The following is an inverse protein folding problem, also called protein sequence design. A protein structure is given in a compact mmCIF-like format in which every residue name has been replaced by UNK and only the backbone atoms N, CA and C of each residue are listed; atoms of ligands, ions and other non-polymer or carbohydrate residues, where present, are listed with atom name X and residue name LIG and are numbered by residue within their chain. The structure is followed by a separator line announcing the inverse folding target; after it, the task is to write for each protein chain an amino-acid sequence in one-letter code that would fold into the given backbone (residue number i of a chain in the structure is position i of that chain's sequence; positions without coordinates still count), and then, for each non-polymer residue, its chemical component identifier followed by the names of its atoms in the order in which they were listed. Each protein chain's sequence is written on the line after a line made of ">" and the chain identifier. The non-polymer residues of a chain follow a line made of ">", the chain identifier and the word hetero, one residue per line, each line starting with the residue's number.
data_IF_470006243281
#
_entry.id   IF_470006243281
#
_cell.length_a   1.000
_cell.length_b   1.000
_cell.length_c   1.000
_cell.angle_alpha   90.00
_cell.angle_beta   90.00
_cell.angle_gamma   90.00
#
_symmetry.space_group_name_H-M   'P 1'
#
loop_
_entity.id
_entity.type
_entity.pdbx_description
1 polymer ?
#
# COMPACT_ATOMS: atom_id res chain seq x y z
N UNK A 1 -18.04 7.04 -19.00
CA UNK A 1 -18.35 8.33 -18.16
C UNK A 1 -16.92 9.46 -19.18
N UNK A 2 -16.77 10.21 -19.63
CA UNK A 2 -16.09 11.49 -19.72
C UNK A 2 -15.56 12.14 -18.21
N UNK A 3 -14.15 11.91 -18.27
CA UNK A 3 -13.77 12.37 -16.77
C UNK A 3 -12.81 13.72 -17.70
N UNK A 4 -12.71 15.07 -17.55
CA UNK A 4 -12.22 16.19 -17.70
C UNK A 4 -10.91 15.68 -17.36
N UNK A 5 -9.38 16.23 -18.10
CA UNK A 5 -8.51 16.49 -18.10
C UNK A 5 -7.79 17.54 -18.02
N UNK A 6 -6.73 17.36 -17.07
CA UNK A 6 -6.08 18.89 -16.70
C UNK A 6 -4.93 18.42 -16.72
N UNK A 7 -4.48 19.53 -16.83
CA UNK A 7 -2.78 19.74 -17.00
C UNK A 7 -2.00 20.76 -15.61
N UNK A 8 -1.19 20.49 -14.66
CA UNK A 8 -0.35 21.06 -14.17
C UNK A 8 0.20 22.60 -15.03
N UNK A 9 -0.01 23.45 -14.40
CA UNK A 9 1.22 24.49 -14.29
C UNK A 9 2.20 24.24 -14.64
N UNK A 10 3.03 24.91 -15.91
CA UNK A 10 4.29 24.04 -16.22
C UNK A 10 5.42 23.83 -15.20
N UNK A 11 6.11 24.56 -14.42
CA UNK A 11 6.61 24.76 -13.44
C UNK A 11 6.24 23.02 -12.55
N UNK A 12 5.26 22.97 -12.28
CA UNK A 12 4.91 21.61 -11.51
C UNK A 12 4.85 20.23 -12.46
N UNK A 13 4.10 20.47 -13.74
CA UNK A 13 4.60 19.60 -14.48
C UNK A 13 5.91 18.85 -14.86
N UNK A 14 7.29 20.51 -15.48
CA UNK A 14 8.38 19.81 -15.56
C UNK A 14 9.54 19.10 -13.90
N UNK A 15 8.82 19.65 -12.84
CA UNK A 15 9.14 19.25 -11.49
C UNK A 15 8.77 17.89 -11.55
N UNK A 16 7.52 17.31 -12.08
CA UNK A 16 7.31 16.07 -11.85
C UNK A 16 8.08 15.07 -12.42
N UNK A 17 8.15 15.81 -14.19
CA UNK A 17 8.87 14.66 -15.04
C UNK A 17 10.15 14.65 -14.92
N UNK A 18 10.78 15.63 -13.94
CA UNK A 18 12.45 15.52 -13.38
C UNK A 18 12.46 14.54 -12.16
N UNK A 19 11.12 14.72 -11.28
CA UNK A 19 11.08 13.59 -10.32
C UNK A 19 10.90 12.32 -11.01
N UNK A 20 10.40 12.34 -12.16
CA UNK A 20 9.98 10.70 -12.59
C UNK A 20 11.56 10.18 -13.47
N UNK A 21 12.31 10.88 -13.62
CA UNK A 21 13.17 10.57 -14.84
C UNK A 21 14.41 9.97 -13.80
N UNK A 22 14.44 10.41 -12.42
CA UNK A 22 15.07 9.72 -11.67
C UNK A 22 15.10 8.55 -10.58
N UNK A 23 13.23 8.42 -10.48
CA UNK A 23 12.77 7.63 -9.71
C UNK A 23 12.67 6.55 -10.35
N UNK A 24 11.63 6.87 -11.68
CA UNK A 24 11.29 5.93 -12.63
C UNK A 24 11.76 6.07 -13.52
N UNK A 25 13.30 5.57 -13.96
CA UNK A 25 13.66 5.78 -15.29
C UNK A 25 13.39 4.67 -16.23
N UNK A 26 12.66 3.61 -16.24
CA UNK A 26 12.18 2.61 -17.23
C UNK A 26 10.67 3.14 -18.06
N UNK A 27 10.19 4.28 -17.02
CA UNK A 27 8.67 4.53 -17.79
C UNK A 27 8.50 4.56 -19.27
N UNK A 28 9.58 5.32 -19.66
CA UNK A 28 9.32 5.08 -21.60
C UNK A 28 9.12 3.94 -22.16
N UNK A 29 9.77 3.05 -21.52
CA UNK A 29 9.33 1.19 -21.90
C UNK A 29 7.98 0.96 -21.83
N UNK A 30 6.87 1.60 -21.25
CA UNK A 30 5.17 1.20 -20.87
C UNK A 30 5.06 2.38 -22.28
N UNK A 31 5.54 2.76 -22.88
CA UNK A 31 4.90 3.30 -24.28
C UNK A 31 5.24 2.13 -25.44
N UNK A 32 6.79 1.41 -24.80
CA UNK A 32 7.08 0.82 -26.46
C UNK A 32 6.49 -0.50 -26.30
N UNK A 33 6.22 -0.87 -24.92
CA UNK A 33 4.87 -1.90 -25.03
C UNK A 33 3.34 -2.07 -24.61
N UNK A 34 3.33 -0.95 -24.99
CA UNK A 34 1.78 -0.59 -24.48
C UNK A 34 0.91 -1.64 -25.11
N UNK A 35 0.88 -1.21 -26.99
CA UNK A 35 0.26 -2.23 -27.34
C UNK A 35 0.39 -3.97 -27.44
N UNK A 36 1.56 -4.10 -27.30
CA UNK A 36 1.60 -5.37 -26.59
C UNK A 36 0.94 -6.36 -25.77
N UNK A 37 0.72 -5.06 -24.49
CA UNK A 37 0.43 -5.83 -23.05
C UNK A 37 -0.86 -5.39 -22.57
N UNK A 38 -1.33 -4.12 -23.17
CA UNK A 38 -2.45 -3.48 -22.90
C UNK A 38 -3.34 -3.17 -24.37
N UNK A 39 -3.52 -4.00 -25.45
CA UNK A 39 -3.93 -3.48 -26.77
C UNK A 39 -5.24 -2.81 -27.12
N UNK A 40 -6.09 -3.08 -25.61
CA UNK A 40 -7.49 -2.56 -25.93
C UNK A 40 -7.85 -1.45 -24.73
N UNK A 41 -6.49 -0.91 -23.94
CA UNK A 41 -6.71 0.25 -22.99
C UNK A 41 -5.92 1.29 -24.02
N UNK A 42 -6.69 2.83 -23.59
CA UNK A 42 -6.37 4.16 -24.11
C UNK A 42 -4.66 4.34 -23.89
N UNK A 43 -3.62 4.86 -24.61
CA UNK A 43 -2.76 5.12 -24.58
C UNK A 43 -2.30 6.36 -22.81
N UNK A 44 -1.56 5.52 -21.81
CA UNK A 44 -1.28 6.24 -20.88
C UNK A 44 -1.14 7.71 -20.67
N UNK A 45 -1.74 9.08 -20.66
CA UNK A 45 -0.96 10.43 -20.25
C UNK A 45 -1.29 10.41 -18.77
N UNK A 46 0.42 11.11 -18.69
CA UNK A 46 0.88 11.98 -17.80
C UNK A 46 -0.30 13.31 -17.50
N UNK A 47 -1.49 13.32 -16.61
CA UNK A 47 -2.66 14.07 -16.34
C UNK A 47 -3.40 14.28 -15.31
N UNK A 48 -4.08 15.09 -14.87
CA UNK A 48 -5.35 14.69 -13.57
C UNK A 48 -6.65 14.36 -14.23
N UNK A 49 -7.26 13.82 -13.96
CA UNK A 49 -8.06 13.36 -14.18
C UNK A 49 -9.44 13.45 -13.48
N UNK A 50 -10.80 14.26 -13.72
CA UNK A 50 -11.29 14.37 -12.94
C UNK A 50 -12.43 14.19 -13.01
N UNK A 51 -13.49 13.10 -12.34
CA UNK A 51 -15.00 13.01 -12.66
C UNK A 51 -16.04 13.90 -12.47
N UNK A 52 -16.89 14.26 -14.03
CA UNK A 52 -18.06 15.38 -14.26
C UNK A 52 -19.40 15.11 -13.50
N UNK A 53 -19.23 14.01 -12.80
CA UNK A 53 -20.49 13.24 -12.00
C UNK A 53 -20.49 13.20 -10.60
N UNK A 54 -19.77 13.84 -10.29
CA UNK A 54 -20.05 13.94 -8.82
C UNK A 54 -21.03 14.41 -7.95
N UNK A 55 -21.66 14.32 -7.37
CA UNK A 55 -22.69 14.58 -6.40
C UNK A 55 -22.53 16.11 -5.71
N UNK A 56 -23.27 17.09 -5.69
CA UNK A 56 -23.09 18.28 -5.09
C UNK A 56 -23.49 18.39 -3.65
N UNK A 57 -24.42 17.48 -3.29
CA UNK A 57 -24.71 17.66 -2.10
C UNK A 57 -23.72 16.84 -1.24
N UNK A 58 -23.32 17.03 0.50
CA UNK A 58 -22.83 16.25 1.20
C UNK A 58 -23.75 15.25 1.82
N UNK A 59 -22.59 13.88 1.49
CA UNK A 59 -24.01 12.64 1.84
C UNK A 59 -24.04 12.11 3.57
N UNK A 60 -22.72 12.39 3.72
CA UNK A 60 -22.52 12.17 5.49
C UNK A 60 -22.23 13.09 6.22
N UNK A 61 -22.24 12.56 7.62
CA UNK A 61 -21.75 13.91 8.70
C UNK A 61 -22.58 15.04 8.97
N UNK A 62 -21.63 15.92 9.88
CA UNK A 62 -22.99 17.00 10.73
C UNK A 62 -23.70 17.90 9.59
N UNK A 63 -22.77 18.09 8.39
CA UNK A 63 -23.01 18.88 7.20
C UNK A 63 -23.84 18.13 6.13
N UNK A 64 -24.73 17.26 6.47
CA UNK A 64 -25.29 16.37 5.44
C UNK A 64 -26.36 16.91 5.15
N UNK A 65 -26.94 17.07 3.55
CA UNK A 65 -27.51 17.89 2.72
C UNK A 65 -27.56 19.31 2.40
N UNK A 66 -26.49 19.81 2.94
CA UNK A 66 -25.58 20.67 2.63
C UNK A 66 -24.84 21.19 0.96
N UNK A 67 -24.35 21.72 0.58
CA UNK A 67 -23.32 21.99 -0.56
C UNK A 67 -22.37 21.96 -0.68
N UNK A 68 -21.63 20.49 -1.32
CA UNK A 68 -20.13 20.67 -1.13
C UNK A 68 -19.13 21.87 -1.44
N UNK A 69 -17.91 21.79 -0.63
CA UNK A 69 -17.19 23.12 -0.73
C UNK A 69 -16.36 22.87 -1.84
N UNK A 70 -16.12 24.44 -2.63
CA UNK A 70 -15.55 24.02 -3.99
C UNK A 70 -14.33 24.87 -3.90
N UNK A 71 -14.17 25.70 -2.71
CA UNK A 71 -12.57 26.32 -2.46
C UNK A 71 -12.35 25.73 -0.99
N UNK A 72 -11.01 25.79 -0.49
CA UNK A 72 -10.78 25.20 1.44
C UNK A 72 -11.16 25.91 2.21
N UNK A 73 -11.25 27.69 2.01
CA UNK A 73 -12.17 28.35 2.55
C UNK A 73 -13.60 28.21 3.12
N UNK A 74 -14.49 27.40 2.39
CA UNK A 74 -15.83 27.16 2.54
C UNK A 74 -15.98 25.60 3.85
N UNK A 75 -15.07 25.15 4.13
CA UNK A 75 -15.29 23.96 4.56
C UNK A 75 -14.67 24.78 6.40
N UNK A 76 -15.25 23.92 7.41
CA UNK A 76 -14.87 24.63 8.53
C UNK A 76 -13.23 24.32 8.81
N UNK A 77 -12.82 25.01 9.28
CA UNK A 77 -11.24 25.18 9.97
C UNK A 77 -10.70 23.79 9.91
N UNK A 78 -10.96 23.13 11.21
CA UNK A 78 -10.49 21.94 11.52
C UNK A 78 -10.59 20.63 10.22
N UNK A 79 -11.81 20.57 9.12
CA UNK A 79 -12.15 19.89 8.16
C UNK A 79 -10.97 20.43 7.14
N UNK A 80 -10.49 21.44 7.06
CA UNK A 80 -9.50 21.69 5.63
C UNK A 80 -8.57 21.52 6.17
N UNK A 81 -7.49 21.68 7.15
CA UNK A 81 -6.88 20.72 8.14
C UNK A 81 -6.54 19.51 7.87
N UNK A 82 -7.73 18.96 7.84
CA UNK A 82 -7.70 17.19 7.72
C UNK A 82 -7.82 17.15 6.23
N UNK A 83 -8.39 17.34 5.60
CA UNK A 83 -8.26 17.54 4.36
C UNK A 83 -6.98 17.48 3.29
N UNK A 84 -6.24 18.85 3.99
CA UNK A 84 -4.82 19.43 3.60
C UNK A 84 -3.91 18.10 3.41
N UNK A 85 -4.00 17.37 4.94
CA UNK A 85 -2.81 16.80 5.56
C UNK A 85 -3.13 15.57 4.35
N UNK A 86 -4.26 15.08 4.50
CA UNK A 86 -5.09 13.73 3.38
C UNK A 86 -4.25 13.81 2.52
N UNK A 87 -4.31 14.92 1.66
CA UNK A 87 -4.16 14.84 0.18
C UNK A 87 -2.46 15.04 0.02
N UNK A 88 -1.91 15.48 0.98
CA UNK A 88 -0.55 15.46 1.26
C UNK A 88 0.09 13.86 1.57
N UNK A 89 -0.92 13.11 2.14
CA UNK A 89 -0.48 11.73 2.75
C UNK A 89 -0.74 11.01 1.54
N UNK A 90 -1.72 11.16 0.83
CA UNK A 90 -2.03 10.81 -0.51
C UNK A 90 -0.80 10.48 -1.44
N UNK A 91 -0.46 11.90 -1.36
CA UNK A 91 0.53 12.73 -2.74
C UNK A 91 1.90 11.46 -2.28
N UNK A 92 2.16 11.88 -1.18
CA UNK A 92 3.21 10.69 -0.67
C UNK A 92 3.34 9.36 -0.82
N UNK A 93 2.17 8.73 -0.92
CA UNK A 93 1.90 7.55 -0.85
C UNK A 93 1.87 7.10 -2.49
N UNK A 94 2.17 7.91 -3.17
CA UNK A 94 1.84 7.65 -4.70
C UNK A 94 3.36 7.54 -5.23
N UNK A 95 3.79 8.76 -4.94
CA UNK A 95 6.03 8.66 -5.15
C UNK A 95 6.05 7.89 -4.14
N UNK A 96 5.79 7.08 -3.65
CA UNK A 96 6.57 6.42 -2.40
C UNK A 96 6.51 5.06 -3.12
N UNK A 97 5.72 4.32 -3.54
CA UNK A 97 5.17 3.10 -4.31
C UNK A 97 6.07 3.13 -5.42
N UNK A 98 6.23 3.76 -6.21
CA UNK A 98 7.12 3.84 -7.47
C UNK A 98 8.64 3.32 -6.96
N UNK A 99 9.08 4.81 -5.85
CA UNK A 99 10.37 4.23 -5.84
C UNK A 99 10.53 2.70 -4.73
N UNK A 100 9.84 2.27 -4.40
CA UNK A 100 9.71 0.83 -3.93
C UNK A 100 9.70 0.18 -5.04
N UNK A 101 8.68 -0.27 -6.06
CA UNK A 101 8.62 -1.06 -7.03
C UNK A 101 9.85 -0.76 -8.47
N UNK A 102 10.27 0.41 -8.41
CA UNK A 102 11.72 0.34 -9.06
C UNK A 102 12.61 -0.92 -8.57
N UNK A 103 12.77 -0.45 -7.28
CA UNK A 103 14.17 -0.83 -6.13
C UNK A 103 14.03 -2.82 -6.89
N UNK A 104 13.16 -3.13 -7.40
CA UNK A 104 12.84 -4.95 -7.60
C UNK A 104 11.99 -5.35 -9.22
N UNK A 105 11.71 -3.86 -9.46
CA UNK A 105 11.05 -4.09 -11.25
C UNK A 105 11.91 -5.71 -11.70
N UNK A 106 13.39 -4.84 -12.33
CA UNK A 106 14.48 -5.50 -13.06
C UNK A 106 13.94 -6.93 -12.81
N UNK A 107 13.47 -7.77 -11.63
CA UNK A 107 13.57 -8.85 -11.07
C UNK A 107 12.20 -9.92 -11.60
N UNK A 108 10.82 -9.42 -12.11
CA UNK A 108 10.01 -9.87 -12.63
C UNK A 108 10.45 -11.47 -13.56
N UNK A 109 9.53 -12.62 -13.28
CA UNK A 109 9.88 -13.31 -13.49
C UNK A 109 9.57 -13.63 -15.32
N UNK A 110 8.58 -12.61 -15.43
CA UNK A 110 7.93 -12.97 -16.90
C UNK A 110 7.91 -11.23 -17.13
N UNK A 111 7.69 -11.13 -18.78
CA UNK A 111 7.44 -9.78 -19.68
C UNK A 111 6.11 -9.00 -19.36
N UNK A 112 5.10 -9.83 -18.72
CA UNK A 112 3.85 -9.35 -18.32
C UNK A 112 3.71 -8.95 -17.07
N UNK A 113 4.51 -9.33 -16.50
CA UNK A 113 4.16 -9.45 -15.07
C UNK A 113 5.74 -7.80 -14.78
N UNK A 114 6.02 -7.65 -15.69
CA UNK A 114 7.33 -6.33 -15.45
C UNK A 114 6.21 -5.00 -16.23
N UNK A 115 5.51 -5.68 -17.35
CA UNK A 115 5.02 -4.48 -17.75
C UNK A 115 3.72 -3.87 -17.42
N UNK A 116 3.29 -5.07 -16.31
CA UNK A 116 2.22 -4.85 -15.38
C UNK A 116 2.51 -3.86 -14.01
N UNK A 117 3.31 -4.03 -13.37
CA UNK A 117 4.37 -3.36 -12.68
C UNK A 117 4.52 -2.03 -13.22
N UNK A 118 5.31 -2.03 -14.45
CA UNK A 118 5.53 -1.01 -15.00
C UNK A 118 4.14 0.11 -15.15
N UNK A 119 3.29 -0.40 -15.66
CA UNK A 119 1.32 0.51 -15.74
C UNK A 119 1.01 0.64 -14.09
N UNK A 120 1.29 -0.35 -13.09
CA UNK A 120 0.95 0.38 -11.83
C UNK A 120 1.93 1.45 -11.77
N UNK A 121 2.89 1.73 -11.47
CA UNK A 121 3.91 2.60 -11.18
C UNK A 121 3.75 3.74 -11.92
N UNK A 122 3.18 3.98 -13.41
CA UNK A 122 2.69 5.16 -14.45
C UNK A 122 1.63 5.50 -13.40
N UNK A 123 0.62 4.54 -13.42
CA UNK A 123 -0.99 5.02 -12.81
C UNK A 123 -0.19 6.01 -11.39
N UNK A 124 0.60 5.04 -10.78
CA UNK A 124 0.98 5.75 -9.07
C UNK A 124 1.32 7.70 -9.60
N UNK A 125 2.41 7.30 -10.53
CA UNK A 125 2.68 8.75 -11.22
C UNK A 125 1.70 9.75 -11.05
N UNK A 126 0.63 9.07 -11.59
CA UNK A 126 -0.45 10.15 -12.13
C UNK A 126 -1.30 10.24 -11.08
N UNK A 127 -1.88 9.51 -10.28
CA UNK A 127 -2.26 9.76 -8.83
C UNK A 127 -1.61 11.11 -7.76
N UNK A 128 -0.21 10.47 -8.24
CA UNK A 128 0.69 11.82 -7.39
C UNK A 128 0.49 13.21 -7.95
N UNK A 129 0.70 12.93 -9.34
CA UNK A 129 0.03 14.34 -10.39
C UNK A 129 -1.11 14.74 -9.90
N UNK A 130 -2.16 14.09 -9.14
CA UNK A 130 -3.48 14.71 -9.39
C UNK A 130 -3.96 15.09 -8.01
N UNK A 131 -2.69 14.63 -7.28
CA UNK A 131 -2.80 15.50 -5.55
C UNK A 131 -2.16 16.65 -5.82
N UNK A 132 -1.03 16.49 -6.15
CA UNK A 132 -0.40 17.80 -7.03
C UNK A 132 -1.32 18.93 -7.08
N UNK A 133 -2.06 18.58 -8.09
CA UNK A 133 -3.06 19.38 -9.01
C UNK A 133 -4.14 20.13 -8.38
N UNK A 134 -4.95 19.52 -7.16
CA UNK A 134 -5.16 19.84 -5.79
C UNK A 134 -4.74 20.64 -4.66
N UNK A 135 -3.60 20.73 -4.98
CA UNK A 135 -2.59 21.76 -4.33
C UNK A 135 -1.92 23.00 -4.82
N UNK A 136 -2.20 22.67 -5.86
CA UNK A 136 -1.85 23.79 -7.00
C UNK A 136 -2.77 24.74 -7.54
N UNK A 137 -4.00 23.89 -7.51
CA UNK A 137 -5.63 24.53 -8.07
C UNK A 137 -6.72 25.31 -7.40
N UNK A 138 -6.00 25.32 -5.91
CA UNK A 138 -6.72 25.85 -5.32
C UNK A 138 -5.80 26.93 -3.98
N UNK A 139 -6.84 28.29 -3.74
CA UNK A 139 -5.78 28.60 -2.33
C UNK A 139 -6.25 28.12 -0.88
N UNK A 140 -4.94 27.38 -0.24
CA UNK A 140 -4.71 26.87 0.66
C UNK A 140 -4.12 27.80 1.46
N UNK A 141 -3.76 29.57 1.75
CA UNK A 141 -3.73 30.13 2.45
C UNK A 141 -4.49 30.33 3.73
N UNK A 142 -5.58 30.32 4.10
CA UNK A 142 -6.66 30.00 4.62
C UNK A 142 -6.37 28.86 5.95
N UNK A 143 -5.33 27.93 5.55
CA UNK A 143 -5.30 26.98 5.93
C UNK A 143 -4.09 26.75 6.55
N UNK A 144 -3.24 27.49 5.66
CA UNK A 144 -1.51 27.11 6.07
C UNK A 144 -0.89 28.22 5.40
N UNK A 145 0.05 29.05 6.04
CA UNK A 145 1.24 29.71 5.74
C UNK A 145 2.52 28.84 4.36
N UNK A 146 2.35 27.64 4.70
CA UNK A 146 3.62 26.88 3.25
C UNK A 146 2.50 27.55 2.26
N UNK A 147 3.31 27.55 1.11
CA UNK A 147 3.08 28.11 -0.14
C UNK A 147 2.80 27.02 -0.84
N UNK A 148 2.20 26.16 -1.95
CA UNK A 148 1.98 25.79 -2.98
C UNK A 148 3.25 24.84 -3.13
N UNK A 149 4.01 25.90 -3.66
CA UNK A 149 5.39 25.49 -4.18
C UNK A 149 6.06 24.50 -3.01
N UNK A 150 6.64 25.19 -1.84
CA UNK A 150 7.04 24.46 -1.13
C UNK A 150 6.27 22.79 -0.31
N UNK A 151 5.15 23.15 -0.63
CA UNK A 151 4.44 21.72 0.15
C UNK A 151 4.84 20.73 -1.29
N UNK A 152 5.27 21.08 -2.75
CA UNK A 152 5.03 20.37 -3.54
C UNK A 152 6.64 19.66 -3.70
N UNK A 153 7.52 20.65 -3.35
CA UNK A 153 9.20 20.42 -2.98
C UNK A 153 9.40 19.48 -1.92
N UNK A 154 8.89 19.69 -0.70
CA UNK A 154 8.64 18.90 0.17
C UNK A 154 8.12 17.20 -0.48
N UNK A 155 6.82 17.69 -0.73
CA UNK A 155 6.50 16.02 -0.87
C UNK A 155 7.74 15.05 -2.42
N UNK A 156 8.02 16.11 -3.18
CA UNK A 156 8.71 15.50 -4.47
C UNK A 156 10.28 15.34 -3.96
N UNK A 157 10.80 15.81 -2.91
CA UNK A 157 11.88 15.50 -2.45
C UNK A 157 12.27 14.39 -1.28
N UNK A 158 10.89 14.06 -0.96
CA UNK A 158 10.71 12.52 0.16
C UNK A 158 11.47 11.39 -0.65
N UNK A 159 11.88 10.31 0.00
CA UNK A 159 12.64 9.04 0.02
C UNK A 159 12.42 8.24 0.64
N UNK A 160 12.31 7.39 0.31
CA UNK A 160 12.21 5.77 1.04
C UNK A 160 12.67 6.30 2.60
N UNK A 161 12.05 5.91 3.73
CA UNK A 161 12.30 6.42 5.04
C UNK A 161 12.05 7.69 5.41
N UNK A 162 10.95 8.78 4.77
CA UNK A 162 10.51 9.83 4.74
C UNK A 162 9.41 9.94 4.18
N UNK A 163 8.53 9.00 3.85
CA UNK A 163 7.24 9.21 3.40
C UNK A 163 6.34 9.27 4.93
N UNK A 164 5.59 9.70 4.44
CA UNK A 164 4.14 10.27 5.20
C UNK A 164 3.75 8.75 6.42
N UNK A 165 3.37 8.04 5.43
CA UNK A 165 2.85 6.30 5.65
C UNK A 165 4.24 5.24 5.74
N UNK A 166 4.20 4.86 7.03
CA UNK A 166 5.25 3.81 6.86
C UNK A 166 5.82 2.27 6.58
N UNK A 167 4.71 2.19 5.92
CA UNK A 167 4.54 1.27 4.86
C UNK A 167 5.61 1.14 3.49
N UNK A 168 5.11 2.74 2.96
CA UNK A 168 5.94 3.46 1.87
C UNK A 168 7.42 3.66 2.07
N UNK A 169 7.55 3.39 3.46
CA UNK A 169 9.24 3.51 4.16
C UNK A 169 9.98 2.15 3.74
N UNK A 170 9.31 0.92 3.32
CA UNK A 170 10.34 -0.53 3.62
C UNK A 170 10.97 -0.75 2.17
N UNK A 171 11.46 -1.08 1.98
CA UNK A 171 12.31 -1.59 0.58
C UNK A 171 11.61 -2.66 0.58
N UNK A 172 10.89 -3.32 -0.71
CA UNK A 172 10.80 -4.45 -1.74
C UNK A 172 12.45 -5.67 -1.72
N UNK A 173 12.04 -6.31 -1.22
CA UNK A 173 12.98 -7.32 -0.86
C UNK A 173 13.46 -8.05 -2.29
N UNK A 174 12.25 -8.73 -3.04
CA UNK A 174 12.11 -9.41 -4.27
C UNK A 174 10.95 -8.69 -5.07
N UNK A 175 10.46 -9.50 -6.14
CA UNK A 175 9.50 -9.07 -7.53
C UNK A 175 8.83 -9.52 -6.40
N UNK A 176 8.21 -10.84 -5.56
CA UNK A 176 7.39 -10.95 -4.49
C UNK A 176 6.70 -9.66 -4.04
N UNK A 177 7.69 -9.02 -3.42
CA UNK A 177 7.25 -8.15 -2.67
C UNK A 177 6.03 -7.03 -3.48
N UNK A 178 6.52 -6.67 -4.86
CA UNK A 178 6.07 -5.94 -5.80
C UNK A 178 4.07 -6.41 -6.28
N UNK A 179 4.57 -8.13 -6.04
CA UNK A 179 3.15 -8.39 -6.43
C UNK A 179 1.83 -8.40 -4.81
N UNK A 180 2.99 -8.85 -3.76
CA UNK A 180 2.03 -8.99 -2.80
C UNK A 180 1.57 -7.87 -2.36
N UNK A 181 1.97 -6.43 -2.62
CA UNK A 181 2.25 -5.15 -1.93
C UNK A 181 0.69 -4.90 -2.62
N UNK A 182 0.96 -5.32 -4.26
CA UNK A 182 -0.71 -4.44 -4.95
C UNK A 182 -1.75 -4.98 -4.02
N UNK A 183 -1.43 -6.68 -4.03
CA UNK A 183 -2.41 -7.51 -3.36
C UNK A 183 -3.01 -6.76 -1.86
N UNK A 184 -2.24 -6.49 -1.29
CA UNK A 184 -2.83 -6.08 -0.13
C UNK A 184 -2.27 -5.01 0.31
N UNK A 185 -1.54 -3.98 -0.22
CA UNK A 185 -1.37 -2.26 0.13
C UNK A 185 -2.13 -1.51 -0.82
N UNK A 186 -2.05 -1.36 -2.16
CA UNK A 186 -3.20 -0.91 -2.94
C UNK A 186 -4.92 -1.44 -3.03
N UNK A 187 -4.74 -2.71 -2.32
CA UNK A 187 -5.92 -2.66 -1.70
C UNK A 187 -6.49 -2.28 -0.70
N UNK A 188 -5.29 -1.45 0.58
CA UNK A 188 -5.40 0.01 1.05
C UNK A 188 -6.13 1.34 0.53
N UNK A 189 -5.27 1.90 -0.44
CA UNK A 189 -5.74 2.59 -1.34
C UNK A 189 -6.96 2.61 -1.85
N UNK A 190 -7.25 1.45 -2.56
CA UNK A 190 -8.89 1.33 -3.11
C UNK A 190 -9.89 1.72 -1.80
N UNK A 191 -9.82 1.07 -0.49
CA UNK A 191 -10.86 1.57 0.44
C UNK A 191 -10.66 2.95 0.98
N UNK A 192 -9.25 3.75 1.06
CA UNK A 192 -9.32 4.70 1.26
C UNK A 192 -9.39 6.09 -0.27
N UNK A 193 -9.86 5.21 -1.18
CA UNK A 193 -10.35 6.23 -2.15
C UNK A 193 -11.66 5.75 -2.11
N UNK A 194 -12.30 4.71 -1.73
CA UNK A 194 -13.81 4.42 -1.92
C UNK A 194 -14.22 5.24 -1.05
N UNK A 195 -13.71 5.58 0.20
CA UNK A 195 -14.17 6.17 1.19
C UNK A 195 -13.95 7.66 1.17
N UNK A 196 -12.63 7.87 0.49
CA UNK A 196 -12.91 9.81 0.22
C UNK A 196 -13.74 10.46 -1.18
N UNK A 197 -13.71 9.21 -1.70
CA UNK A 197 -14.92 9.70 -3.38
C UNK A 197 -16.26 10.84 -3.05
N UNK A 198 -16.53 10.51 -1.22
CA UNK A 198 -17.83 11.56 -0.85
C UNK A 198 -17.60 12.66 -0.27
N UNK A 199 -15.58 12.88 -0.18
CA UNK A 199 -15.73 14.18 0.61
C UNK A 199 -16.46 15.45 0.45
N UNK A 200 -16.58 16.03 1.47
CA UNK A 200 -17.57 17.64 1.44
C UNK A 200 -16.62 18.70 0.73
N UNK A 201 -15.78 18.21 0.43
CA UNK A 201 -14.28 19.02 -0.76
C UNK A 201 -14.79 18.61 -2.11
N UNK A 202 -15.81 19.10 -2.96
CA UNK A 202 -15.70 18.10 -4.63
C UNK A 202 -14.61 18.46 -5.49
N UNK A 203 -13.77 19.00 -5.22
CA UNK A 203 -12.92 19.05 -6.27
C UNK A 203 -12.12 17.78 -5.81
N UNK A 204 -11.40 17.79 -4.38
CA UNK A 204 -11.40 16.22 -3.96
C UNK A 204 -12.16 15.01 -4.49
N UNK A 205 -13.33 14.88 -4.02
CA UNK A 205 -14.26 13.96 -4.57
C UNK A 205 -14.25 13.05 -6.03
N UNK A 206 -14.13 14.32 -6.66
CA UNK A 206 -14.27 14.07 -7.95
C UNK A 206 -12.80 14.05 -8.47
N UNK A 207 -11.72 13.58 -7.47
CA UNK A 207 -10.34 13.16 -7.85
C UNK A 207 -10.46 11.38 -7.81
N UNK A 208 -10.81 10.90 -6.60
CA UNK A 208 -11.10 9.54 -6.84
C UNK A 208 -11.87 8.89 -7.90
N UNK A 209 -13.11 9.17 -7.92
CA UNK A 209 -13.44 8.31 -9.43
C UNK A 209 -12.57 7.38 -10.51
N UNK A 210 -11.47 8.82 -10.89
CA UNK A 210 -10.74 7.76 -12.25
C UNK A 210 -10.05 6.67 -11.42
N UNK A 211 -9.18 7.43 -10.14
CA UNK A 211 -8.18 7.14 -9.63
C UNK A 211 -8.76 5.11 -9.09
N UNK A 212 -9.79 4.82 -8.50
CA UNK A 212 -10.60 3.99 -8.30
C UNK A 212 -10.10 2.99 -9.94
N UNK A 213 -10.13 3.50 -10.60
CA UNK A 213 -11.03 2.70 -11.88
C UNK A 213 -9.17 2.28 -12.23
N UNK A 214 -8.62 3.10 -11.60
CA UNK A 214 -7.21 2.38 -12.18
C UNK A 214 -6.23 1.40 -11.25
N UNK A 215 -6.82 1.70 -9.81
CA UNK A 215 -6.58 0.93 -8.45
C UNK A 215 -7.52 -0.81 -8.99
N UNK A 216 -8.55 -0.54 -9.77
CA UNK A 216 -8.95 -1.88 -10.09
C UNK A 216 -7.79 -2.75 -10.83
N UNK A 217 -7.06 -2.47 -11.53
CA UNK A 217 -5.88 -2.81 -12.58
C UNK A 217 -4.16 -3.11 -11.75
N UNK A 218 -4.41 -2.34 -10.59
CA UNK A 218 -3.85 -2.13 -9.21
C UNK A 218 -3.80 -3.98 -8.49
N UNK A 219 -5.15 -4.20 -7.98
CA UNK A 219 -5.38 -5.39 -6.80
C UNK A 219 -5.08 -6.32 -8.09
N UNK A 220 -5.57 -6.48 -10.03
CA UNK A 220 -5.46 -7.68 -10.86
C UNK A 220 -4.04 -7.93 -10.70
N UNK A 221 -3.14 -6.64 -10.54
CA UNK A 221 -1.66 -6.90 -11.12
C UNK A 221 -1.13 -7.67 -9.92
N UNK A 222 -1.45 -7.62 -8.22
CA UNK A 222 -1.59 -8.41 -7.55
C UNK A 222 -2.25 -9.83 -7.15
N UNK A 223 -3.38 -9.80 -7.89
CA UNK A 223 -3.91 -11.29 -7.57
C UNK A 223 -3.18 -12.15 -8.57
N UNK A 224 -3.42 -11.59 -10.22
CA UNK A 224 -3.09 -12.78 -11.36
C UNK A 224 -1.73 -13.51 -10.93
N UNK A 225 -0.86 -12.74 -10.72
CA UNK A 225 0.45 -13.27 -10.68
C UNK A 225 0.61 -14.84 -9.48
N UNK A 226 -0.20 -14.43 -8.37
CA UNK A 226 -0.56 -14.98 -7.21
C UNK A 226 -1.07 -16.17 -7.52
N UNK A 227 -1.91 -16.13 -8.85
CA UNK A 227 -3.19 -17.48 -8.76
C UNK A 227 -1.96 -17.80 -9.44
N UNK A 228 -0.86 -17.97 -10.49
CA UNK A 228 -0.12 -18.47 -11.49
C UNK A 228 1.14 -19.18 -10.60
N UNK A 229 1.67 -18.48 -9.65
CA UNK A 229 2.61 -18.91 -8.62
C UNK A 229 1.99 -19.53 -7.64
N UNK A 230 0.66 -19.57 -7.16
CA UNK A 230 0.40 -20.89 -6.62
C UNK A 230 0.09 -22.45 -6.78
N UNK A 231 -0.55 -21.95 -8.32
CA UNK A 231 -0.81 -23.27 -8.91
C UNK A 231 1.25 -24.25 -9.13
N UNK A 232 1.37 -23.30 -9.55
CA UNK A 232 3.23 -23.87 -9.99
C UNK A 232 3.78 -24.22 -8.82
N UNK A 233 3.32 -23.93 -7.39
CA UNK A 233 4.00 -24.43 -6.04
C UNK A 233 3.14 -25.72 -6.14
N UNK A 234 1.96 -25.51 -6.35
CA UNK A 234 1.59 -27.11 -6.09
C UNK A 234 2.01 -28.14 -7.08
N UNK A 235 2.01 -27.98 -8.59
CA UNK A 235 3.12 -28.53 -9.12
C UNK A 235 4.95 -28.94 -9.07
N UNK A 236 4.99 -28.27 -8.21
CA UNK A 236 6.23 -28.50 -7.76
C UNK A 236 7.40 -27.58 -9.24
N UNK A 237 7.02 -27.10 -9.69
CA UNK A 237 7.62 -26.85 -10.71
C UNK A 237 8.00 -24.99 -11.02
N UNK A 238 7.31 -24.12 -9.63
CA UNK A 238 7.56 -22.82 -9.40
C UNK A 238 8.72 -22.71 -8.51
N UNK A 239 9.33 -21.59 -8.83
CA UNK A 239 10.29 -20.33 -8.08
C UNK A 239 10.37 -19.98 -7.01
N UNK A 240 8.33 -19.64 -6.73
CA UNK A 240 8.28 -19.11 -5.37
C UNK A 240 7.25 -20.17 -4.75
N UNK A 241 7.27 -21.06 -3.70
CA UNK A 241 6.71 -21.55 -2.72
C UNK A 241 5.74 -20.82 -2.13
N UNK A 242 4.73 -21.43 -1.93
CA UNK A 242 3.97 -21.34 -0.63
C UNK A 242 4.21 -20.87 0.68
N UNK A 243 5.52 -21.19 1.48
CA UNK A 243 5.99 -20.54 2.21
C UNK A 243 6.60 -19.57 2.28
N UNK A 244 6.92 -18.85 0.82
CA UNK A 244 7.86 -17.50 0.91
C UNK A 244 6.52 -16.97 0.07
N UNK A 245 5.60 -17.07 -0.41
CA UNK A 245 4.30 -15.84 -0.49
C UNK A 245 3.72 -15.85 1.20
N UNK A 246 3.28 -16.89 2.09
CA UNK A 246 2.85 -16.51 3.67
C UNK A 246 4.26 -15.98 3.89
N UNK A 247 5.01 -15.74 4.15
CA UNK A 247 5.98 -14.46 4.57
C UNK A 247 6.52 -13.59 3.71
N UNK A 248 5.64 -13.10 2.61
CA UNK A 248 5.87 -11.83 2.49
C UNK A 248 4.17 -11.42 2.91
N UNK A 249 2.98 -12.18 3.26
CA UNK A 249 1.74 -11.53 3.45
C UNK A 249 1.86 -11.65 4.71
N UNK A 250 2.59 -11.98 5.98
CA UNK A 250 3.10 -12.38 7.32
C UNK A 250 3.80 -10.44 7.40
N UNK A 251 4.95 -10.11 5.75
CA UNK A 251 5.16 -9.14 6.13
C UNK A 251 4.36 -7.60 5.79
N UNK A 252 3.48 -7.98 4.77
CA UNK A 252 2.69 -6.77 4.65
C UNK A 252 1.40 -6.24 5.14
N UNK A 253 0.86 -7.34 5.55
CA UNK A 253 -0.59 -7.80 6.33
C UNK A 253 -0.36 -6.29 7.51
N UNK A 254 0.03 -6.62 8.55
CA UNK A 254 0.40 -6.11 9.63
C UNK A 254 0.63 -3.72 9.15
N UNK A 255 1.39 -3.89 8.02
CA UNK A 255 1.64 -2.35 7.37
C UNK A 255 0.07 -2.26 6.81
N UNK A 256 -0.26 -3.22 5.93
CA UNK A 256 -1.76 -2.57 5.53
C UNK A 256 -2.96 -2.60 6.30
N UNK A 257 -3.29 -2.91 7.56
CA UNK A 257 -3.57 -2.66 8.83
C UNK A 257 -3.17 -1.13 9.71
N UNK A 258 -2.28 -0.69 9.40
CA UNK A 258 -1.50 0.10 9.90
C UNK A 258 -1.85 1.82 8.93
N UNK A 259 -2.03 1.50 7.76
CA UNK A 259 -2.46 2.78 7.12
C UNK A 259 -3.59 3.09 7.57
N UNK A 260 -4.16 2.00 7.81
CA UNK A 260 -5.62 2.92 8.06
C UNK A 260 -5.76 3.57 9.21
N UNK A 261 -4.90 3.60 9.80
CA UNK A 261 -4.69 4.28 11.10
C UNK A 261 -4.92 3.67 12.62
N UNK A 262 -5.17 4.01 13.81
CA UNK A 262 -5.62 3.65 14.98
C UNK A 262 -7.50 3.56 14.85
N UNK A 263 -7.13 1.92 15.25
CA UNK A 263 -8.88 1.57 15.03
C UNK A 263 -10.21 2.33 15.84
N UNK A 264 -9.88 3.20 16.75
CA UNK A 264 -10.61 3.80 17.58
C UNK A 264 -11.10 5.55 16.63
N UNK A 265 -10.32 5.50 15.57
CA UNK A 265 -9.96 7.05 14.56
C UNK A 265 -11.13 6.67 13.75
N UNK A 266 -10.84 7.88 13.04
CA UNK A 266 -11.75 7.86 11.64
C UNK A 266 -12.96 9.08 11.87
N UNK A 267 -13.42 9.07 13.56
CA UNK A 267 -14.90 9.45 13.68
C UNK A 267 -15.22 10.78 13.26
N UNK A 268 -13.81 11.94 13.58
CA UNK A 268 -14.07 13.20 13.04
C UNK A 268 -13.65 13.33 12.00
N UNK A 269 -13.40 12.76 10.68
CA UNK A 269 -13.82 12.61 9.42
C UNK A 269 -15.11 12.24 8.88
N UNK A 270 -15.50 11.83 9.37
CA UNK A 270 -16.73 11.11 9.52
C UNK A 270 -17.34 12.41 9.66
N UNK A 271 -17.77 12.92 10.58
CA UNK A 271 -18.35 14.01 11.10
C UNK A 271 -18.36 15.22 10.05
N UNK A 272 -17.05 15.41 9.49
CA UNK A 272 -16.53 16.55 8.45
C UNK A 272 -16.69 16.07 7.13
N UNK A 273 -17.73 14.94 7.18
CA UNK A 273 -18.22 14.33 5.77
C UNK A 273 -16.83 14.18 4.98
N UNK A 274 -15.83 14.56 5.42
CA UNK A 274 -14.57 13.62 4.12
C UNK A 274 -14.85 12.46 3.78
N UNK A 275 -14.86 11.73 4.79
CA UNK A 275 -15.45 9.79 4.44
C UNK A 275 -16.69 9.77 5.21
N UNK A 276 -17.17 8.30 4.86
CA UNK A 276 -18.04 7.55 4.99
C UNK A 276 -17.90 6.91 6.61
N UNK A 277 -16.87 6.16 6.39
CA UNK A 277 -16.74 5.13 7.34
C UNK A 277 -15.92 5.73 8.24
N UNK A 278 -15.40 4.53 9.85
CA UNK A 278 -14.67 4.31 10.43
C UNK A 278 -13.22 3.86 10.47
N UNK A 279 -12.28 3.61 10.64
CA UNK A 279 -10.90 2.95 10.90
C UNK A 279 -10.89 1.48 10.92
N UNK A 280 -12.01 1.49 11.77
CA UNK A 280 -11.98 -0.05 12.18
C UNK A 280 -12.85 -0.97 11.17
N UNK A 281 -14.05 0.09 10.51
CA UNK A 281 -15.11 -0.92 10.00
C UNK A 281 -14.33 -1.08 8.60
N UNK A 282 -13.52 -0.05 8.06
CA UNK A 282 -13.04 -0.07 6.98
C UNK A 282 -11.73 -1.73 6.85
N UNK A 283 -11.07 -1.51 8.08
CA UNK A 283 -10.00 -2.44 8.40
C UNK A 283 -10.79 -4.15 8.60
N UNK A 284 -12.02 -4.16 9.27
CA UNK A 284 -12.65 -5.27 9.05
C UNK A 284 -13.03 -5.86 7.73
N UNK A 285 -13.79 -5.10 7.02
CA UNK A 285 -14.02 -4.97 5.43
C UNK A 285 -12.94 -5.40 4.87
N UNK A 286 -11.61 -4.86 4.84
CA UNK A 286 -10.63 -5.50 4.38
C UNK A 286 -9.83 -6.69 4.74
N UNK A 287 -9.88 -6.80 5.78
CA UNK A 287 -9.68 -8.44 6.32
C UNK A 287 -10.47 -9.32 5.34
N UNK A 288 -11.74 -9.26 5.88
CA UNK A 288 -12.50 -10.01 4.70
C UNK A 288 -12.64 -10.20 3.50
N UNK A 289 -12.22 -8.99 2.86
CA UNK A 289 -11.92 -9.15 1.23
C UNK A 289 -10.08 -10.03 1.09
N UNK A 290 -9.89 -9.84 2.01
CA UNK A 290 -8.12 -10.68 1.87
C UNK A 290 -8.14 -12.35 2.29
N UNK A 291 -9.17 -12.30 3.36
CA UNK A 291 -9.45 -13.57 3.50
C UNK A 291 -10.51 -14.49 2.26
N UNK A 292 -11.19 -13.84 1.37
CA UNK A 292 -11.47 -13.99 0.29
C UNK A 292 -10.93 -14.33 -0.89
N UNK A 293 -9.74 -13.52 -0.81
CA UNK A 293 -8.78 -13.90 -2.12
C UNK A 293 -7.68 -15.05 -1.77
N UNK A 294 -7.21 -15.12 -0.14
CA UNK A 294 -6.41 -16.59 0.10
C UNK A 294 -7.19 -17.36 -0.12
N UNK A 295 -8.52 -17.35 0.07
CA UNK A 295 -9.63 -18.56 -0.04
C UNK A 295 -9.48 -19.05 -1.90
N UNK A 296 -9.57 -18.25 -2.76
CA UNK A 296 -9.61 -18.15 -4.09
C UNK A 296 -7.78 -18.73 -4.14
N UNK A 297 -6.84 -18.69 -3.95
CA UNK A 297 -5.37 -18.73 -3.70
C UNK A 297 -5.37 -20.14 -3.53
N UNK A 298 -5.88 -20.10 -2.35
CA UNK A 298 -5.60 -21.81 -1.78
C UNK A 298 -6.83 -22.68 -2.49
N UNK A 299 -8.07 -22.50 -3.01
CA UNK A 299 -8.69 -23.41 -3.90
C UNK A 299 -7.68 -23.74 -5.28
N UNK A 300 -7.35 -22.82 -5.84
CA UNK A 300 -6.55 -22.95 -7.05
C UNK A 300 -5.69 -24.05 -6.14
N UNK A 301 -4.44 -23.63 -5.53
CA UNK A 301 -3.36 -24.45 -5.14
C UNK A 301 -3.81 -26.03 -5.33
N UNK A 302 -4.84 -26.24 -4.37
CA UNK A 302 -5.91 -27.31 -3.78
C UNK A 302 -6.01 -28.36 -5.61
N UNK A 303 -6.54 -27.41 -6.07
CA UNK A 303 -7.05 -27.82 -7.41
C UNK A 303 -5.75 -28.27 -8.30
N UNK A 304 -4.63 -27.84 -8.23
CA UNK A 304 -3.50 -28.12 -8.90
C UNK A 304 -3.01 -29.13 -8.40
N UNK A 305 -3.08 -29.40 -7.24
CA UNK A 305 -2.36 -30.54 -6.49
C UNK A 305 -3.03 -31.80 -6.66
N UNK A 306 -4.36 -31.63 -7.51
CA UNK A 306 -5.26 -32.59 -8.14
C UNK A 306 -5.72 -32.54 -9.71
N UNK A 307 -4.96 -32.26 -10.40
CA UNK A 307 -5.32 -32.12 -11.77
C UNK A 307 -6.53 -33.16 -12.28
N UNK A 308 -6.50 -34.56 -12.06
CA UNK A 308 -6.74 -34.81 -12.55
C UNK A 308 -8.70 -35.51 -11.97
N UNK A 309 -9.10 -34.05 -11.17
CA UNK A 309 -9.99 -34.36 -10.89
C UNK A 309 -11.35 -33.27 -11.02
N UNK A 310 -12.58 -33.58 -11.70
CA UNK A 310 -13.39 -32.53 -11.31
C UNK A 310 -13.62 -31.29 -10.39
N UNK A 311 -14.03 -29.94 -11.18
CA UNK A 311 -13.52 -28.75 -10.24
C UNK A 311 -14.41 -29.06 -9.05
N UNK A 312 -15.42 -29.44 -8.77
CA UNK A 312 -16.64 -29.30 -7.52
C UNK A 312 -15.82 -30.92 -6.36
N UNK A 313 -14.99 -31.59 -7.23
CA UNK A 313 -14.33 -32.36 -6.03
C UNK A 313 -13.15 -31.99 -5.78
N UNK A 314 -12.69 -31.15 -6.33
CA UNK A 314 -11.22 -30.82 -5.74
C UNK A 314 -11.68 -29.37 -4.87
N UNK A 315 -12.42 -28.71 -4.86
CA UNK A 315 -13.64 -27.89 -4.10
C UNK A 315 -13.90 -28.45 -2.74
N UNK A 316 -14.61 -29.46 -2.61
CA UNK A 316 -15.08 -30.14 -1.84
C UNK A 316 -13.80 -30.58 -0.79
N UNK A 317 -12.46 -31.01 -1.55
CA UNK A 317 -11.88 -31.63 -0.67
C UNK A 317 -10.65 -30.29 -0.18
N UNK A 318 -10.80 -28.73 -0.62
CA UNK A 318 -10.56 -27.39 -0.13
C UNK A 318 -10.98 -27.48 1.30
N UNK A 319 -12.52 -27.28 0.89
CA UNK A 319 -13.19 -27.04 2.03
C UNK A 319 -12.97 -28.25 3.20
N UNK A 320 -12.68 -29.33 3.20
CA UNK A 320 -11.99 -30.65 3.99
C UNK A 320 -10.49 -29.49 4.93
N UNK A 321 -9.64 -29.74 3.34
CA UNK A 321 -8.27 -29.15 3.58
C UNK A 321 -8.76 -27.78 4.81
N UNK A 322 -9.49 -27.01 4.83
CA UNK A 322 -10.15 -25.61 5.49
C UNK A 322 -9.92 -25.74 6.50
N UNK A 323 -11.05 -27.13 6.88
CA UNK A 323 -11.71 -27.51 8.02
C UNK A 323 -10.27 -27.90 9.26
N UNK A 324 -9.33 -28.13 8.91
CA UNK A 324 -8.71 -28.69 9.75
C UNK A 324 -8.05 -30.14 8.87
N UNK A 325 -8.74 -30.80 7.94
CA UNK A 325 -8.36 -32.20 7.43
C UNK A 325 -7.14 -32.36 6.97
N UNK A 326 -6.11 -33.53 7.04
CA UNK A 326 -4.76 -33.82 6.15
C UNK A 326 -6.15 -34.53 4.59
N UNK A 327 -5.69 -33.97 3.12
CA UNK A 327 -6.53 -34.83 2.35
C UNK A 327 -5.48 -35.43 0.97
N UNK A 328 -4.94 -36.30 1.05
CA UNK A 328 -4.31 -37.09 0.18
C UNK A 328 -2.62 -36.23 0.37
N UNK A 329 -2.14 -36.30 1.68
CA UNK A 329 -1.57 -35.57 1.33
C UNK A 329 -1.29 -34.29 1.44
N UNK A 330 -2.26 -33.48 1.13
CA UNK A 330 -2.54 -32.07 1.16
C UNK A 330 -3.20 -31.13 3.06
N UNK A 331 -2.23 -31.05 3.75
CA UNK A 331 -2.63 -30.55 5.11
C UNK A 331 -2.92 -29.04 5.44
N UNK A 332 -3.94 -28.38 6.13
CA UNK A 332 -4.21 -27.25 6.57
C UNK A 332 -2.96 -26.05 6.52
N UNK A 333 -1.52 -26.81 7.02
CA UNK A 333 -0.44 -25.57 6.75
C UNK A 333 -0.12 -25.37 5.59
N UNK A 334 -0.24 -26.07 4.78
CA UNK A 334 0.08 -26.05 3.15
C UNK A 334 -0.52 -24.38 2.66
N UNK A 335 -1.89 -24.58 3.13
CA UNK A 335 -2.37 -23.19 3.02
C UNK A 335 -2.09 -21.38 3.07
N UNK A 336 -2.01 -20.80 2.53
CA UNK A 336 -1.69 -19.51 2.90
C UNK A 336 -3.03 -19.25 3.69
N UNK A 337 -2.62 -18.56 4.71
CA UNK A 337 -3.50 -17.98 6.20
C UNK A 337 -2.89 -16.71 6.21
N UNK A 338 -4.08 -15.54 6.85
CA UNK A 338 -3.96 -14.17 7.72
C UNK A 338 -3.21 -14.66 8.22
N UNK A 339 -1.94 -13.87 9.18
CA UNK A 339 -1.68 -13.51 10.56
C UNK A 339 -2.75 -13.12 11.59
N UNK A 340 -2.70 -13.50 12.34
CA UNK A 340 -3.68 -12.60 13.85
C UNK A 340 -3.63 -11.29 13.32
N UNK A 341 -4.60 -10.78 13.31
CA UNK A 341 -4.59 -8.61 13.35
C UNK A 341 -3.42 -8.14 14.07
N UNK A 342 -3.33 -8.35 15.29
CA UNK A 342 -2.70 -8.22 16.49
C UNK A 342 -1.02 -8.60 16.47
N UNK A 343 -0.62 -9.47 15.21
CA UNK A 343 0.73 -9.88 14.56
C UNK A 343 1.50 -8.75 14.02
N UNK A 344 2.74 -8.97 14.87
CA UNK A 344 3.50 -7.65 14.18
C UNK A 344 3.11 -5.98 14.58
N UNK A 345 2.25 -5.84 14.88
CA UNK A 345 2.18 -4.28 14.99
C UNK A 345 2.96 -3.38 15.55
N UNK A 346 2.71 -2.35 14.98
CA UNK A 346 3.72 -1.10 15.94
C UNK A 346 3.17 0.04 15.80
N UNK A 347 1.62 0.22 15.14
CA UNK A 347 0.48 1.00 15.22
C UNK A 347 -1.34 0.50 15.48
N UNK A 348 -1.61 1.63 15.91
CA UNK A 348 -2.77 1.27 16.25
C UNK A 348 -3.13 0.55 17.72
N UNK A 349 -4.28 0.11 18.42
CA UNK A 349 -4.52 -0.71 19.36
C UNK A 349 -3.46 -1.64 19.99
N UNK A 350 -3.25 -2.81 19.00
CA UNK A 350 -2.09 -3.99 19.69
C UNK A 350 -0.83 -3.50 18.98
N UNK A 351 -0.22 -1.68 19.04
CA UNK A 351 0.97 -1.79 19.03
C UNK A 351 2.01 -1.97 20.18
N UNK A 352 3.21 -3.06 19.39
CA UNK A 352 4.00 -3.86 20.10
C UNK A 352 3.25 -4.74 21.07
N UNK A 353 2.12 -5.43 21.23
CA UNK A 353 2.07 -6.75 21.83
C UNK A 353 2.31 -7.58 21.45
N UNK A 354 2.84 -8.29 22.00
CA UNK A 354 3.29 -9.64 21.81
C UNK A 354 2.30 -10.71 21.50
N UNK A 355 1.60 -10.67 20.40
CA UNK A 355 0.85 -11.45 20.08
C UNK A 355 1.55 -12.30 18.97
N UNK A 356 1.55 -13.82 18.66
CA UNK A 356 1.69 -14.47 18.29
C UNK A 356 0.73 -14.26 16.59
N UNK A 357 1.62 -15.17 15.55
CA UNK A 357 0.75 -15.37 14.12
C UNK A 357 -0.58 -16.32 14.03
N UNK A 358 -0.83 -16.91 14.89
CA UNK A 358 -1.87 -17.71 15.21
C UNK A 358 -2.44 -17.18 16.71
N UNK A 359 -2.82 -15.81 17.07
CA UNK A 359 -2.76 -14.76 18.23
C UNK A 359 -2.37 -16.33 19.74
N UNK A 360 -1.39 -16.45 19.50
CA UNK A 360 -0.87 -17.03 20.58
C UNK A 360 -0.40 -15.83 21.78
N UNK A 361 -0.03 -15.60 22.82
CA UNK A 361 0.51 -14.48 23.38
C UNK A 361 1.62 -14.88 23.93
N UNK A 362 2.95 -13.92 24.13
CA UNK A 362 4.12 -14.41 24.72
C UNK A 362 4.31 -13.40 25.88
N UNK A 363 4.93 -13.70 26.92
CA UNK A 363 5.15 -13.02 28.04
C UNK A 363 7.16 -12.26 27.86
N UNK A 364 7.69 -13.95 27.32
CA UNK A 364 9.31 -13.33 26.98
C UNK A 364 9.58 -12.74 25.78
N UNK A 365 10.20 -11.74 25.89
CA UNK A 365 10.50 -11.06 24.47
C UNK A 365 11.79 -11.31 23.48
N UNK A 366 12.12 -11.88 24.11
CA UNK A 366 13.00 -13.17 23.16
C UNK A 366 12.43 -13.78 22.30
N UNK A 367 11.78 -14.75 22.84
CA UNK A 367 10.79 -15.59 22.08
C UNK A 367 9.97 -14.98 21.08
N UNK A 368 9.09 -13.79 21.23
CA UNK A 368 8.32 -12.94 20.84
C UNK A 368 9.35 -12.78 19.40
N UNK A 369 10.53 -12.14 19.13
CA UNK A 369 10.88 -11.68 18.73
C UNK A 369 11.69 -12.72 17.27
N UNK A 370 11.88 -14.05 18.31
CA UNK A 370 12.33 -15.13 17.36
C UNK A 370 11.40 -15.43 16.65
N UNK A 371 9.71 -15.66 17.35
CA UNK A 371 8.30 -16.19 16.80
C UNK A 371 8.53 -15.40 15.88
N UNK A 372 8.41 -13.67 15.83
CA UNK A 372 8.11 -13.33 14.64
C UNK A 372 9.15 -12.98 13.30
N UNK A 373 10.69 -13.34 13.72
CA UNK A 373 11.40 -13.23 13.14
C UNK A 373 11.86 -15.19 12.09
N UNK A 374 10.71 -15.38 12.77
CA UNK A 374 10.11 -16.85 11.88
C UNK A 374 9.31 -17.03 10.86
N UNK A 375 8.49 -15.82 10.98
CA UNK A 375 7.37 -15.84 10.03
C UNK A 375 7.58 -14.46 8.74
N UNK A 376 8.89 -13.95 8.89
CA UNK A 376 9.40 -12.62 7.89
C UNK A 376 10.20 -13.47 6.43
N UNK A 377 10.62 -12.74 5.59
CA UNK A 377 11.49 -13.36 4.55
C UNK A 377 12.48 -12.95 5.45
N UNK A 378 13.08 -13.66 4.56
CA UNK A 378 14.73 -13.95 4.92
C UNK A 378 15.79 -12.49 4.86
N UNK A 379 15.24 -11.73 3.59
CA UNK A 379 16.07 -10.49 3.45
C UNK A 379 15.32 -9.36 4.24
N UNK A 380 14.34 -9.49 4.45
CA UNK A 380 13.77 -8.50 5.25
C UNK A 380 14.18 -8.41 6.90
N UNK A 381 14.33 -9.77 7.54
CA UNK A 381 14.90 -9.81 8.68
C UNK A 381 16.46 -9.29 9.10
N UNK A 382 17.29 -9.49 7.90
CA UNK A 382 18.76 -8.46 7.64
C UNK A 382 17.75 -7.21 7.46
N UNK A 383 17.05 -6.53 7.80
CA UNK A 383 16.74 -5.19 6.82
C UNK A 383 17.18 -3.79 8.49
N UNK A 384 17.01 -2.90 8.20
CA UNK A 384 17.80 -1.99 9.12
C UNK A 384 16.04 -2.05 10.01
N UNK A 385 15.33 -2.27 9.43
CA UNK A 385 13.53 -1.61 9.75
C UNK A 385 13.52 -2.85 10.83
N UNK A 386 13.74 -3.85 10.23
CA UNK A 386 13.33 -5.19 11.44
C UNK A 386 14.33 -5.08 12.83
N UNK A 387 15.62 -5.04 12.76
CA UNK A 387 16.13 -4.51 13.44
C UNK A 387 16.02 -3.41 14.73
N UNK A 388 15.63 -2.13 13.86
CA UNK A 388 15.21 -1.08 14.67
C UNK A 388 13.71 -1.54 15.46
N UNK A 389 13.05 -2.52 14.74
CA UNK A 389 11.58 -2.85 15.80
C UNK A 389 12.02 -3.77 16.51
N UNK A 390 12.77 -4.47 16.56
CA UNK A 390 13.47 -5.19 17.26
C UNK A 390 14.20 -4.49 18.79
N UNK A 391 14.72 -3.96 18.77
CA UNK A 391 15.09 -2.64 19.74
C UNK A 391 14.08 -2.17 20.36
N UNK A 392 13.50 -1.78 19.81
CA UNK A 392 12.04 -0.75 20.46
C UNK A 392 11.01 -1.39 21.00
N UNK A 393 10.77 -3.02 20.36
CA UNK A 393 10.23 -4.01 20.90
C UNK A 393 10.46 -4.30 22.72
N UNK A 394 12.21 -4.41 22.54
CA UNK A 394 12.74 -4.58 23.80
C UNK A 394 12.26 -3.56 24.49
N UNK A 395 12.87 -2.49 24.47
CA UNK A 395 12.92 -1.00 25.40
C UNK A 395 11.05 -1.34 25.60
N UNK A 396 10.22 -1.36 25.10
CA UNK A 396 8.58 -0.96 25.34
C UNK A 396 8.50 -2.35 26.59
N UNK A 397 8.51 -3.55 26.01
CA UNK A 397 8.34 -4.70 27.04
C UNK A 397 8.89 -4.66 28.26
N UNK A 398 10.46 -4.19 28.66
CA UNK A 398 11.29 -3.84 29.24
C UNK A 398 10.80 -2.24 30.58
N UNK A 399 10.13 -1.50 29.85
CA UNK A 399 9.28 -0.26 30.39
C UNK A 399 10.02 0.90 30.30
N UNK A 400 11.35 0.65 29.49
CA UNK A 400 12.30 1.43 29.19
C UNK A 400 12.16 2.58 28.37
N UNK A 401 10.87 2.74 27.34
CA UNK A 401 10.51 3.67 26.28
C UNK A 401 8.77 3.46 26.76
N UNK A 402 8.36 4.55 26.37
CA UNK A 402 7.11 4.84 26.68
C UNK A 402 6.27 4.65 24.95
N UNK A 403 5.16 3.79 25.39
CA UNK A 403 4.74 3.28 24.23
C UNK A 403 4.52 4.38 22.83
N UNK A 404 4.30 5.44 23.24
CA UNK A 404 3.59 6.63 22.53
C UNK A 404 4.49 7.03 22.00
N UNK A 405 5.96 7.08 22.23
CA UNK A 405 7.72 7.58 21.48
C UNK A 405 7.98 6.07 20.68
N UNK A 406 7.96 4.68 21.20
CA UNK A 406 7.82 4.23 19.91
C UNK A 406 7.13 3.73 19.06
N UNK A 407 5.46 4.25 19.39
CA UNK A 407 4.82 4.18 17.80
C UNK A 407 5.17 5.12 16.94
N UNK A 408 5.62 6.11 17.61
CA UNK A 408 6.23 7.43 16.46
C UNK A 408 7.49 7.55 15.78
N UNK A 409 8.22 6.43 16.29
CA UNK A 409 9.73 6.19 16.36
C UNK A 409 9.62 5.77 14.57
N UNK A 410 10.49 5.82 13.64
CA UNK A 410 11.05 5.39 12.44
C UNK A 410 12.52 5.60 12.21
N UNK A 411 13.07 4.23 11.60
CA UNK A 411 14.01 4.84 11.24
C UNK A 411 14.62 5.28 10.29
N UNK A 412 15.65 5.97 10.24
CA UNK A 412 15.61 7.08 9.18
C UNK A 412 16.61 6.07 8.66
N UNK A 413 16.17 6.38 7.04
CA UNK A 413 16.68 5.78 6.01
C UNK A 413 17.66 7.19 4.88
N UNK A 414 18.47 6.31 5.28
CA UNK A 414 19.42 7.68 3.83
C UNK A 414 20.31 6.73 3.00
N UNK A 415 19.26 7.06 1.76
CA UNK A 415 20.12 6.31 0.41
C UNK A 415 21.42 6.93 0.62
N UNK A 416 22.77 6.01 0.61
CA UNK A 416 24.04 6.95 0.01
C UNK A 416 24.11 5.85 -0.67
N UNK A 417 24.85 6.56 -2.05
CA UNK A 417 25.07 6.39 -3.11
C UNK A 417 26.31 5.69 -2.97
N UNK A 418 26.65 4.51 -3.45
CA UNK A 418 27.49 3.31 -3.62
C UNK A 418 29.00 4.32 -4.09
N UNK A 419 30.25 4.28 -3.21
CA UNK A 419 31.33 5.44 -3.65
C UNK A 419 31.92 4.81 -4.96
N UNK A 420 31.68 3.50 -5.76
CA UNK A 420 31.86 3.28 -6.86
C UNK A 420 30.95 3.29 -7.68
N UNK A 421 31.22 4.27 -9.18
CA UNK A 421 30.20 4.54 -10.38
C UNK A 421 30.23 3.41 -11.10
N UNK A 422 30.39 2.15 -10.63
CA UNK A 422 30.56 0.69 -11.04
C UNK A 422 29.22 0.05 -10.54
N UNK A 423 28.97 0.17 -9.03
CA UNK A 423 28.67 -0.91 -8.03
C UNK A 423 26.84 0.06 -8.26
N UNK A 424 25.82 -0.64 -8.38
CA UNK A 424 24.62 -0.85 -8.24
C UNK A 424 23.88 -1.19 -7.31
N UNK A 425 24.99 -1.60 -6.25
CA UNK A 425 24.82 -2.43 -5.00
C UNK A 425 24.55 -0.99 -3.90
N UNK A 426 23.02 -0.59 -3.71
CA UNK A 426 22.73 0.60 -2.50
C UNK A 426 22.88 -0.31 -1.02
N UNK A 427 23.37 0.96 -0.52
CA UNK A 427 23.81 0.56 1.25
C UNK A 427 23.23 1.57 1.89
N UNK A 428 22.14 1.48 2.41
CA UNK A 428 21.38 2.30 3.48
C UNK A 428 22.34 2.29 4.90
N UNK A 429 22.53 3.44 5.21
CA UNK A 429 22.88 4.10 6.51
C UNK A 429 22.06 4.78 7.48
N UNK A 430 22.31 4.10 8.90
CA UNK A 430 21.37 4.93 9.41
C UNK A 430 22.14 6.61 9.69
N UNK A 431 21.31 7.80 9.47
CA UNK A 431 21.37 9.09 9.29
C UNK A 431 22.10 9.25 11.06
N UNK A 432 23.01 9.85 10.96
CA UNK A 432 24.11 9.91 12.68
C UNK A 432 23.11 10.64 12.91
N UNK A 433 22.45 10.64 13.95
CA UNK A 433 21.86 11.86 15.18
C UNK A 433 23.33 13.11 15.07
N UNK A 434 22.48 13.95 14.94
CA UNK A 434 23.36 15.56 15.14
C UNK A 434 23.82 15.61 16.37
N UNK A 435 25.12 15.41 17.23
CA UNK A 435 25.82 15.66 17.92
C UNK A 435 24.95 17.01 19.10
#
# INVERSE_FOLDING_TARGET
>A
MNDEIRALPKAYHEAIEHWQRHNFPDYPKLAEEWDRFFPKDEPFCLCAKIATDTPDDIEVGDHRGERKALVPKELPPEAAQHLLMQIKAQASTEFGSIQQHQGTLARAQEPQDHAWALRVMAEELRHGYQMVHLLTSADWSPVTDTKAADMVEEILSMQTGSHVLAAFNLEYDSFLDNVVFAAFIDRVGKYQLTMQKISAYRPYASSMPPMLREEAFHLAAGVIPLRRWVEAAARGDGYISMGDIQRAIAKWFGRGLEMFGDERGGQTNVKFGLKDMANREAQDMYVDELQRMLDDLNERYVRARFPNLPRDEAEARFARVRAGETVEGVGPDELLRLPDRRFFRRRGEPAYQMVGAHGESFTDVERYVAHVLAYLPEAYRASIDVKHWADLQRKVARGEMPLKEAISSMPRLARVGGACPCAKSVRWVMESTPN
#
